data_IF_073613492511
#
_entry.id   IF_073613492511
#
_cell.length_a   1.000
_cell.length_b   1.000
_cell.length_c   1.000
_cell.angle_alpha   90.00
_cell.angle_beta   90.00
_cell.angle_gamma   90.00
#
_symmetry.space_group_name_H-M   'P 1'
#
loop_
_entity.id
_entity.type
_entity.pdbx_description
1 polymer ?
#
# COMPACT_ATOMS: atom_id res chain seq x y z
N UNK A 1 20.69 -38.90 14.41
CA UNK A 1 19.65 -37.90 14.74
C UNK A 1 19.42 -36.73 14.28
N UNK A 2 19.57 -36.90 13.04
CA UNK A 2 19.23 -35.55 12.15
C UNK A 2 18.06 -35.05 11.90
N UNK A 3 17.11 -35.81 11.58
CA UNK A 3 16.00 -35.45 11.14
C UNK A 3 15.04 -35.12 11.83
N UNK A 4 14.47 -35.49 13.31
CA UNK A 4 14.02 -34.41 13.84
C UNK A 4 14.26 -33.03 14.60
N UNK A 5 15.53 -33.06 14.43
CA UNK A 5 15.32 -31.88 14.83
C UNK A 5 15.46 -30.35 14.04
N UNK A 6 15.89 -30.91 13.02
CA UNK A 6 15.34 -29.98 11.53
C UNK A 6 13.96 -29.51 11.05
N UNK A 7 13.23 -30.81 11.50
CA UNK A 7 11.91 -30.34 11.39
C UNK A 7 11.22 -29.21 11.98
N UNK A 8 11.53 -29.37 13.78
CA UNK A 8 11.80 -28.45 15.10
C UNK A 8 12.10 -27.20 14.34
N UNK A 9 13.09 -27.17 13.71
CA UNK A 9 13.28 -25.74 13.61
C UNK A 9 13.15 -24.79 12.37
N UNK A 10 12.98 -25.43 11.50
CA UNK A 10 12.14 -25.29 10.15
C UNK A 10 10.62 -24.61 10.61
N UNK A 11 9.89 -25.01 11.54
CA UNK A 11 8.84 -25.27 11.97
C UNK A 11 8.67 -23.78 12.85
N UNK A 12 9.90 -23.63 14.08
CA UNK A 12 9.93 -22.37 14.87
C UNK A 12 10.15 -21.65 14.02
N UNK A 13 10.83 -21.09 12.47
CA UNK A 13 11.56 -20.27 12.12
C UNK A 13 10.12 -20.14 11.09
N UNK A 14 8.94 -21.17 10.99
CA UNK A 14 7.95 -20.40 9.91
C UNK A 14 6.70 -20.27 11.19
N UNK A 15 6.72 -20.46 12.12
CA UNK A 15 6.00 -20.02 13.10
C UNK A 15 6.32 -17.98 13.59
N UNK A 16 7.65 -17.89 13.56
CA UNK A 16 8.19 -16.80 13.64
C UNK A 16 8.26 -15.78 12.77
N UNK A 17 7.94 -16.08 11.51
CA UNK A 17 7.71 -15.54 10.18
C UNK A 17 6.17 -15.03 10.06
N UNK A 18 5.32 -15.74 10.29
CA UNK A 18 3.83 -15.84 10.35
C UNK A 18 3.43 -15.03 11.60
N UNK A 19 4.34 -14.98 12.72
CA UNK A 19 4.14 -14.04 13.60
C UNK A 19 4.41 -12.64 13.63
N UNK A 20 5.43 -12.43 12.64
CA UNK A 20 5.84 -11.01 12.27
C UNK A 20 5.24 -10.33 11.12
N UNK A 21 4.77 -11.16 9.99
CA UNK A 21 3.34 -10.71 9.37
C UNK A 21 2.24 -10.49 9.67
N UNK A 22 2.08 -11.41 10.43
CA UNK A 22 0.43 -10.82 11.77
C UNK A 22 0.74 -9.56 12.10
N UNK A 23 1.82 -8.85 13.04
CA UNK A 23 1.79 -7.77 13.05
C UNK A 23 1.86 -6.79 12.25
N UNK A 24 2.47 -6.99 10.84
CA UNK A 24 2.31 -6.54 9.88
C UNK A 24 0.83 -5.78 9.27
N UNK A 25 0.17 -6.50 9.60
CA UNK A 25 -1.31 -6.76 9.26
C UNK A 25 -1.90 -5.77 10.09
N UNK A 26 -2.81 -5.07 9.44
CA UNK A 26 -3.98 -4.08 9.54
C UNK A 26 -5.37 -4.32 10.45
N UNK A 27 -5.49 -3.42 11.36
CA UNK A 27 -7.16 -3.43 11.66
C UNK A 27 -8.10 -2.62 10.65
N UNK A 28 -9.22 -2.77 10.56
CA UNK A 28 -10.18 -2.40 9.40
C UNK A 28 -10.07 -0.88 10.03
N UNK A 29 -10.18 -0.34 11.29
CA UNK A 29 -9.75 1.17 11.23
C UNK A 29 -8.78 2.09 11.27
N UNK A 30 -7.56 1.10 11.00
CA UNK A 30 -5.99 1.27 10.31
C UNK A 30 -6.61 1.55 8.93
N UNK A 31 -6.58 0.25 8.14
CA UNK A 31 -7.39 0.83 6.91
C UNK A 31 -8.55 1.85 6.43
N UNK A 32 -9.06 1.72 7.55
CA UNK A 32 -9.85 3.33 7.11
C UNK A 32 -9.22 4.33 7.10
N UNK A 33 -8.21 4.94 8.16
CA UNK A 33 -7.70 5.78 8.49
C UNK A 33 -6.86 6.29 7.10
N UNK A 34 -5.98 5.16 6.57
CA UNK A 34 -5.09 5.38 6.03
C UNK A 34 -5.18 5.68 4.83
N UNK A 35 -6.49 4.93 4.61
CA UNK A 35 -7.14 5.45 2.94
C UNK A 35 -7.91 6.83 3.11
N UNK A 36 -8.45 7.12 4.30
CA UNK A 36 -9.03 9.13 4.55
C UNK A 36 -7.73 9.83 4.31
N UNK A 37 -6.35 9.33 5.17
CA UNK A 37 -5.16 10.04 4.60
C UNK A 37 -4.51 10.05 3.61
N UNK A 38 -4.42 9.15 2.47
CA UNK A 38 -4.09 8.87 1.53
C UNK A 38 -5.46 9.72 0.19
N UNK A 39 -6.52 10.03 0.79
CA UNK A 39 -7.76 11.07 0.19
C UNK A 39 -7.21 12.54 0.00
N UNK A 40 -6.97 12.71 1.36
CA UNK A 40 -6.82 13.98 1.66
C UNK A 40 -5.12 14.72 1.06
N UNK A 41 -4.46 13.49 0.49
CA UNK A 41 -3.20 13.55 -0.15
C UNK A 41 -3.19 13.92 -1.83
N UNK A 42 -4.25 12.71 -1.72
CA UNK A 42 -4.62 13.20 -3.48
C UNK A 42 -5.48 14.50 -3.80
N UNK A 43 -6.27 15.03 -2.60
CA UNK A 43 -6.82 16.44 -2.74
C UNK A 43 -5.98 17.63 -3.07
N UNK A 44 -4.79 17.59 -2.10
CA UNK A 44 -4.09 18.48 -2.09
C UNK A 44 -2.86 18.48 -3.28
N UNK A 45 -2.78 16.88 -3.75
CA UNK A 45 -1.99 16.94 -4.70
C UNK A 45 -2.66 17.46 -6.03
N UNK A 46 -4.17 17.09 -6.14
CA UNK A 46 -4.95 17.71 -7.56
C UNK A 46 -5.04 19.10 -7.61
N UNK A 47 -5.21 19.83 -5.77
CA UNK A 47 -5.06 21.34 -6.24
C UNK A 47 -3.98 22.12 -6.52
N UNK A 48 -2.64 21.53 -6.52
CA UNK A 48 -1.20 21.79 -6.54
C UNK A 48 -1.20 21.75 -8.39
N UNK A 49 -1.48 20.85 -8.57
CA UNK A 49 -1.42 20.60 -10.32
C UNK A 49 -2.58 21.68 -11.32
N UNK A 50 -4.12 21.61 -10.27
CA UNK A 50 -4.57 22.61 -11.26
C UNK A 50 -3.72 24.10 -10.95
N UNK A 51 -3.41 24.70 -9.77
CA UNK A 51 -2.60 25.66 -9.69
C UNK A 51 -1.60 25.88 -10.50
N UNK A 52 -0.88 24.75 -10.67
CA UNK A 52 0.50 24.74 -11.59
C UNK A 52 0.24 25.25 -13.37
N UNK A 53 -1.28 24.88 -13.61
CA UNK A 53 -1.79 25.41 -14.71
C UNK A 53 -2.09 27.28 -14.90
N UNK A 54 -1.89 27.61 -13.56
CA UNK A 54 -2.55 28.85 -13.51
C UNK A 54 -0.66 29.59 -13.48
N UNK A 55 0.15 28.92 -13.08
CA UNK A 55 1.67 29.39 -12.77
C UNK A 55 2.20 29.87 -14.36
N UNK A 56 2.20 31.40 -14.13
CA UNK A 56 3.21 32.26 -15.49
C UNK A 56 4.27 31.85 -15.23
N UNK A 57 4.75 31.09 -16.61
CA UNK A 57 6.10 30.43 -16.59
C UNK A 57 7.58 31.77 -16.43
N UNK A 58 8.22 31.68 -15.24
CA UNK A 58 9.39 32.53 -15.28
C UNK A 58 10.59 31.43 -15.31
N UNK A 59 11.58 31.43 -15.94
CA UNK A 59 12.87 30.53 -15.89
C UNK A 59 13.35 29.07 -14.57
N UNK A 60 12.25 28.65 -13.91
CA UNK A 60 12.87 27.78 -13.09
C UNK A 60 11.32 27.41 -12.58
N UNK A 61 11.57 26.21 -11.92
CA UNK A 61 10.15 25.19 -11.03
C UNK A 61 9.29 26.01 -10.76
N UNK A 62 8.21 25.69 -11.37
CA UNK A 62 6.75 26.36 -10.33
C UNK A 62 7.02 26.33 -8.77
N UNK A 63 6.41 27.42 -7.88
CA UNK A 63 6.35 27.44 -6.70
C UNK A 63 5.17 26.44 -6.45
N UNK A 64 4.21 26.21 -7.64
CA UNK A 64 3.38 25.20 -6.92
C UNK A 64 4.00 23.88 -7.20
N UNK A 65 5.00 23.30 -7.65
CA UNK A 65 6.00 22.27 -7.96
C UNK A 65 7.24 22.15 -6.76
N UNK A 66 7.71 22.99 -6.14
CA UNK A 66 9.18 23.28 -5.57
C UNK A 66 8.80 22.47 -4.13
N UNK A 67 8.23 21.19 -3.89
CA UNK A 67 8.07 20.66 -2.70
C UNK A 67 8.93 19.05 -2.57
N UNK A 68 9.54 19.10 -3.00
CA UNK A 68 10.47 17.73 -2.68
C UNK A 68 10.07 16.47 -1.61
N UNK A 69 9.36 17.41 -0.93
CA UNK A 69 8.90 16.62 0.57
C UNK A 69 7.21 15.66 1.09
N UNK A 70 6.37 16.75 0.63
CA UNK A 70 4.96 16.17 1.20
C UNK A 70 4.19 15.32 0.26
N UNK A 71 4.18 15.12 -0.49
CA UNK A 71 3.52 13.47 -1.02
C UNK A 71 4.38 12.56 -1.04
N UNK A 72 3.87 11.16 -0.55
CA UNK A 72 4.25 9.57 -0.93
C UNK A 72 4.52 9.38 -2.05
N UNK A 73 5.80 8.98 -2.77
CA UNK A 73 6.12 8.85 -4.29
C UNK A 73 5.01 7.63 -4.24
N UNK A 74 4.65 7.15 -5.70
CA UNK A 74 3.79 6.38 -6.35
C UNK A 74 2.99 5.00 -5.19
N UNK A 75 4.72 4.68 -5.48
CA UNK A 75 4.95 2.82 -4.28
C UNK A 75 4.84 2.74 -3.26
N UNK A 76 5.41 4.49 -1.97
CA UNK A 76 4.99 4.46 -0.36
C UNK A 76 3.45 4.35 -0.67
N UNK A 77 2.30 4.70 -1.29
CA UNK A 77 1.37 4.63 -1.15
C UNK A 77 0.43 3.50 -1.02
N UNK A 78 1.23 2.40 -1.72
CA UNK A 78 0.72 1.19 -2.16
C UNK A 78 1.55 0.42 -0.47
N UNK A 79 2.71 0.98 0.05
CA UNK A 79 3.41 0.25 1.30
C UNK A 79 2.77 0.70 2.06
N UNK A 80 2.10 1.94 2.25
CA UNK A 80 0.90 2.85 3.39
C UNK A 80 -0.32 1.70 3.64
N UNK A 81 -0.61 1.46 2.55
CA UNK A 81 -1.85 0.44 2.25
C UNK A 81 -1.50 -1.67 2.85
N UNK A 82 -0.27 -1.35 2.29
CA UNK A 82 -0.07 -2.77 2.38
C UNK A 82 0.94 -2.45 3.28
N UNK A 83 2.24 -2.86 4.63
CA UNK A 83 2.84 -2.81 4.96
C UNK A 83 4.05 -3.84 5.08
N UNK A 84 3.20 -4.96 4.87
CA UNK A 84 3.46 -6.60 4.57
C UNK A 84 4.45 -6.36 2.86
N UNK A 85 3.96 -6.17 2.20
CA UNK A 85 4.53 -5.70 0.68
C UNK A 85 5.89 -5.11 0.60
N UNK A 86 5.95 -4.22 2.01
CA UNK A 86 7.21 -3.62 2.21
C UNK A 86 7.99 -4.25 2.77
N UNK A 87 8.14 -4.91 3.78
CA UNK A 87 8.46 -5.88 4.30
C UNK A 87 9.16 -7.16 3.04
N UNK A 88 8.28 -7.92 2.81
CA UNK A 88 8.69 -8.49 1.80
C UNK A 88 9.71 -8.38 0.56
N UNK A 89 9.56 -6.96 0.19
CA UNK A 89 10.40 -6.16 -1.10
C UNK A 89 11.77 -6.36 0.23
N UNK A 90 12.22 -5.82 1.30
CA UNK A 90 13.28 -5.49 2.02
C UNK A 90 13.81 -7.58 2.38
N UNK A 91 12.93 -8.66 2.43
CA UNK A 91 13.46 -9.83 2.15
C UNK A 91 13.57 -10.00 1.33
N UNK A 92 13.64 -9.69 -0.12
CA UNK A 92 13.80 -10.52 -0.99
C UNK A 92 15.08 -9.79 -1.37
N UNK A 93 15.18 -8.54 -1.16
CA UNK A 93 16.51 -7.68 -1.09
C UNK A 93 17.91 -8.07 -0.38
N UNK A 94 17.57 -8.53 0.51
CA UNK A 94 18.45 -9.72 1.50
C UNK A 94 18.74 -11.13 1.30
N UNK A 95 17.59 -11.53 0.25
CA UNK A 95 17.95 -13.08 -0.15
C UNK A 95 17.05 -13.66 0.39
N UNK A 96 16.10 -13.31 1.23
CA UNK A 96 15.53 -14.32 1.85
C UNK A 96 14.31 -14.97 0.96
N UNK A 97 14.46 -16.14 0.73
CA UNK A 97 13.46 -16.35 -0.37
C UNK A 97 12.47 -17.09 0.16
N UNK A 98 11.38 -17.36 0.43
CA UNK A 98 10.11 -17.94 1.41
C UNK A 98 10.37 -19.25 0.12
N UNK A 99 9.74 -19.55 -1.19
CA UNK A 99 9.25 -20.83 -2.02
C UNK A 99 10.61 -21.30 -2.98
N UNK A 100 10.11 -20.16 -3.89
CA UNK A 100 11.55 -19.90 -5.03
C UNK A 100 11.24 -18.35 -5.49
N UNK A 101 12.24 -17.57 -5.83
CA UNK A 101 12.62 -16.13 -6.39
C UNK A 101 11.21 -15.91 -6.92
N UNK A 102 11.42 -17.05 -8.10
CA UNK A 102 10.41 -16.32 -9.33
C UNK A 102 9.02 -15.94 -8.59
N UNK A 103 8.50 -17.35 -7.71
CA UNK A 103 7.26 -17.02 -7.33
C UNK A 103 7.08 -15.78 -6.38
N UNK A 104 7.69 -15.86 -5.54
CA UNK A 104 7.66 -14.83 -4.52
C UNK A 104 8.19 -13.56 -5.26
N UNK A 105 8.40 -12.96 -6.56
CA UNK A 105 8.55 -12.22 -7.24
C UNK A 105 7.09 -11.67 -7.90
N UNK A 106 6.47 -12.81 -8.28
CA UNK A 106 5.06 -12.77 -8.66
C UNK A 106 4.11 -12.46 -8.17
N UNK A 107 4.51 -12.95 -6.51
CA UNK A 107 3.31 -12.93 -5.63
C UNK A 107 3.22 -11.12 -5.09
N UNK A 108 4.63 -10.96 -4.86
CA UNK A 108 4.79 -9.24 -4.65
C UNK A 108 4.30 -8.66 -6.04
N UNK A 109 4.50 -8.72 -7.41
CA UNK A 109 4.56 -7.62 -8.19
C UNK A 109 2.59 -8.09 -8.63
N UNK A 110 1.93 -9.42 -8.00
CA UNK A 110 0.38 -9.09 -8.42
C UNK A 110 -0.24 -8.62 -7.08
N UNK A 111 0.06 -8.68 -5.98
CA UNK A 111 -0.25 -8.10 -4.81
C UNK A 111 -0.03 -6.22 -4.50
N UNK A 112 1.13 -5.85 -5.15
CA UNK A 112 1.71 -4.83 -4.71
C UNK A 112 0.79 -4.35 -6.43
N UNK A 113 0.59 -4.44 -7.62
CA UNK A 113 -0.42 -4.06 -8.84
C UNK A 113 -1.91 -3.97 -7.97
N UNK A 114 -2.50 -4.86 -7.51
CA UNK A 114 -3.38 -5.14 -7.12
C UNK A 114 -4.05 -3.94 -6.15
N UNK A 115 -2.98 -3.56 -5.24
CA UNK A 115 -3.49 -2.61 -4.27
C UNK A 115 -3.13 -1.18 -5.49
N UNK A 116 -1.92 -0.50 -6.09
CA UNK A 116 -2.00 0.59 -6.80
C UNK A 116 -3.52 0.61 -7.40
N UNK A 117 -3.73 -0.51 -8.18
CA UNK A 117 -5.36 -0.25 -8.90
C UNK A 117 -6.25 0.25 -8.24
N UNK A 118 -6.08 -0.08 -7.05
CA UNK A 118 -7.61 -0.10 -6.06
C UNK A 118 -7.21 1.63 -5.70
N UNK A 119 -5.97 1.68 -5.29
CA UNK A 119 -5.87 3.47 -5.40
C UNK A 119 -5.86 4.36 -6.39
N UNK A 120 -5.39 3.84 -7.72
CA UNK A 120 -5.31 4.24 -8.64
C UNK A 120 -6.66 4.92 -8.96
N UNK A 121 -7.79 3.77 -9.01
CA UNK A 121 -9.59 4.34 -9.19
C UNK A 121 -10.01 5.05 -7.89
N UNK A 122 -9.30 5.39 -6.79
CA UNK A 122 -9.79 6.63 -6.17
C UNK A 122 -8.82 7.65 -6.70
N UNK A 123 -7.64 8.18 -7.23
CA UNK A 123 -7.14 9.31 -7.44
C UNK A 123 -7.11 9.34 -8.87
N UNK A 124 -7.76 8.13 -9.91
CA UNK A 124 -8.58 8.63 -10.61
C UNK A 124 -9.86 9.35 -10.73
N UNK A 125 -10.67 9.39 -9.54
CA UNK A 125 -12.18 9.95 -9.34
C UNK A 125 -11.47 11.23 -8.92
N UNK A 126 -10.85 11.52 -8.07
CA UNK A 126 -10.34 12.68 -7.45
C UNK A 126 -10.23 13.70 -8.92
N UNK A 127 -9.00 12.95 -10.00
CA UNK A 127 -8.43 13.68 -10.39
C UNK A 127 -9.31 14.10 -11.94
N UNK A 128 -10.59 13.53 -11.85
CA UNK A 128 -11.47 13.70 -13.10
C UNK A 128 -12.54 14.42 -12.50
N UNK A 129 -12.50 14.83 -11.23
CA UNK A 129 -13.49 16.22 -10.80
C UNK A 129 -14.91 15.55 -10.31
N UNK A 130 -14.56 14.39 -10.54
CA UNK A 130 -16.41 13.84 -9.74
C UNK A 130 -16.61 14.07 -8.88
N UNK A 131 -17.72 13.97 -8.57
CA UNK A 131 -18.95 14.32 -7.56
C UNK A 131 -18.49 13.90 -5.87
N UNK A 132 -18.39 14.64 -5.16
CA UNK A 132 -18.08 14.00 -3.97
C UNK A 132 -18.41 12.49 -3.43
N UNK A 133 -19.59 12.59 -3.72
CA UNK A 133 -20.34 11.44 -3.54
C UNK A 133 -20.08 9.99 -4.41
N UNK A 134 -19.31 10.15 -5.27
CA UNK A 134 -18.58 9.40 -6.63
C UNK A 134 -16.77 9.31 -5.76
N UNK A 135 -16.62 9.93 -5.23
CA UNK A 135 -15.18 10.05 -4.68
C UNK A 135 -15.63 9.13 -3.01
N UNK A 136 -16.43 9.35 -2.41
CA UNK A 136 -16.86 9.01 -1.25
C UNK A 136 -17.36 6.49 -1.64
N UNK A 137 -17.86 6.40 -2.57
CA UNK A 137 -18.18 5.58 -2.64
C UNK A 137 -16.96 4.82 -3.00
N UNK A 138 -15.44 5.40 -4.13
CA UNK A 138 -14.36 5.40 -4.37
C UNK A 138 -13.47 4.61 -3.19
N UNK A 139 -13.67 5.67 -1.79
CA UNK A 139 -13.07 5.74 -0.87
C UNK A 139 -13.52 4.21 0.26
N UNK A 140 -15.27 4.15 -0.08
CA UNK A 140 -15.78 2.80 1.02
C UNK A 140 -15.10 1.71 0.15
N UNK A 141 -15.79 1.67 -0.98
CA UNK A 141 -14.96 0.59 -1.99
C UNK A 141 -13.66 0.00 -1.61
N UNK A 142 -12.18 1.35 -1.93
CA UNK A 142 -10.71 0.57 -1.12
C UNK A 142 -10.64 0.40 0.51
N UNK A 143 -11.79 0.67 1.19
CA UNK A 143 -11.78 0.38 2.26
C UNK A 143 -12.32 -1.04 2.44
N UNK A 144 -13.36 -1.31 1.73
CA UNK A 144 -14.08 -2.66 1.79
C UNK A 144 -13.44 -3.95 1.01
N UNK A 145 -12.77 -3.61 -0.15
CA UNK A 145 -11.96 -4.21 -0.68
C UNK A 145 -10.70 -4.80 0.21
N UNK A 146 -9.80 -3.72 0.63
CA UNK A 146 -8.92 -4.18 1.40
C UNK A 146 -8.81 -4.92 2.69
N UNK A 147 -10.09 -4.35 3.38
CA UNK A 147 -10.57 -5.41 4.18
C UNK A 147 -11.50 -7.05 4.31
N UNK A 148 -11.34 -7.12 2.60
CA UNK A 148 -11.52 -8.63 2.34
C UNK A 148 -10.25 -9.32 2.82
N UNK A 149 -8.94 -8.76 2.45
CA UNK A 149 -7.91 -9.67 1.85
C UNK A 149 -7.16 -9.98 2.95
N UNK A 150 -6.99 -11.77 3.02
CA UNK A 150 -6.85 -12.25 4.68
C UNK A 150 -5.25 -11.56 5.27
N UNK A 151 -4.48 -11.64 3.64
CA UNK A 151 -3.32 -11.16 4.13
C UNK A 151 -2.89 -9.66 4.64
N UNK A 152 -4.16 -8.90 4.56
CA UNK A 152 -3.90 -7.55 5.10
C UNK A 152 -4.66 -7.00 6.40
N UNK A 153 -5.54 -8.37 6.49
CA UNK A 153 -6.36 -7.69 7.57
C UNK A 153 -5.91 -8.87 9.02
N UNK A 154 -6.04 -7.89 10.18
CA UNK A 154 -6.05 -9.00 11.30
C UNK A 154 -7.13 -10.02 11.18
N UNK A 155 -6.73 -11.55 11.61
CA UNK A 155 -7.69 -12.65 11.72
C UNK A 155 -9.03 -12.31 12.42
N UNK A 156 -8.52 -11.26 13.80
CA UNK A 156 -9.55 -11.49 14.87
C UNK A 156 -11.15 -10.62 14.64
N UNK A 157 -10.59 -9.50 13.73
CA UNK A 157 -11.62 -8.81 12.84
C UNK A 157 -12.60 -9.34 11.50
N UNK A 158 -12.61 -10.76 10.81
CA UNK A 158 -13.00 -11.14 9.75
C UNK A 158 -14.54 -11.59 9.80
N UNK A 159 -15.42 -11.03 11.10
CA UNK A 159 -17.08 -11.40 11.41
C UNK A 159 -18.01 -10.38 10.30
#
# INVERSE_FOLDING_TARGET
MTRLELVTDEKQQEAARKQEAEKLKLTRDEIATRVSQLRKELEVAKQRYDAALFDNFTDGIPPSLDHVGVNREPYGAVYHLSPLLEAWVEQLQHGEVKSCLSDDVFELFFFSTTTAYEFGMLAGAIYADCPTTTIDRFERGLVTARTACHWIIKEEERS
#
